data_IF_256288446028
#
_entry.id   IF_256288446028
#
_cell.length_a   1.000
_cell.length_b   1.000
_cell.length_c   1.000
_cell.angle_alpha   90.00
_cell.angle_beta   90.00
_cell.angle_gamma   90.00
#
_symmetry.space_group_name_H-M   'P 1'
#
loop_
_entity.id
_entity.type
_entity.pdbx_description
1 polymer ?
#
# COMPACT_ATOMS: atom_id res chain seq x y z
N UNK A 1 -0.18 13.00 5.99
CA UNK A 1 -0.61 11.19 6.79
C UNK A 1 -0.98 10.69 5.51
N UNK A 2 -0.92 9.63 5.62
CA UNK A 2 -1.54 8.79 4.44
C UNK A 2 -3.20 8.45 4.90
N UNK A 3 -3.99 7.69 4.48
CA UNK A 3 -5.24 6.90 4.64
C UNK A 3 -5.18 5.87 4.33
N UNK A 4 -5.81 4.93 5.01
CA UNK A 4 -5.75 3.48 4.25
C UNK A 4 -7.47 2.80 4.29
N UNK A 5 -7.58 2.14 3.94
CA UNK A 5 -9.16 1.26 3.87
C UNK A 5 -9.46 0.69 2.35
N UNK A 6 -10.34 -0.27 2.78
CA UNK A 6 -10.72 -1.44 2.37
C UNK A 6 -11.73 -1.99 2.52
N UNK A 7 -12.21 -3.00 1.97
CA UNK A 7 -13.42 -4.34 2.73
C UNK A 7 -12.80 -5.81 2.14
N UNK A 8 -13.57 -6.74 2.95
CA UNK A 8 -13.50 -7.84 2.52
C UNK A 8 -14.84 -8.67 2.97
N UNK A 9 -15.39 -9.56 1.80
CA UNK A 9 -16.69 -10.41 2.45
C UNK A 9 -17.43 -10.14 1.71
N UNK A 10 -17.29 -9.02 0.69
CA UNK A 10 -18.58 -8.43 -0.26
C UNK A 10 -18.30 -8.66 -1.71
N UNK A 11 -19.15 -8.83 -2.15
CA UNK A 11 -18.88 -9.00 -3.74
C UNK A 11 -17.83 -7.47 -4.35
N UNK A 12 -17.50 -7.64 -5.78
CA UNK A 12 -17.03 -6.49 -5.93
C UNK A 12 -17.29 -5.45 -6.25
N UNK A 13 -17.03 -4.33 -5.65
CA UNK A 13 -17.74 -3.22 -5.66
C UNK A 13 -16.40 -1.83 -5.54
N UNK A 14 -16.45 -1.46 -7.39
CA UNK A 14 -15.44 -0.57 -7.24
C UNK A 14 -15.90 0.85 -7.21
N UNK A 15 -16.70 1.64 -7.01
CA UNK A 15 -17.78 2.31 -6.33
C UNK A 15 -17.57 2.91 -5.26
N UNK A 16 -17.61 1.66 -4.32
CA UNK A 16 -17.72 1.83 -2.39
C UNK A 16 -15.82 2.07 -2.50
N UNK A 17 -15.58 1.41 -3.39
CA UNK A 17 -13.18 1.57 -2.86
C UNK A 17 -13.08 3.28 -3.37
N UNK A 18 -14.08 3.86 -4.01
CA UNK A 18 -13.90 5.07 -4.70
C UNK A 18 -14.55 6.10 -4.31
N UNK A 19 -15.53 5.89 -3.59
CA UNK A 19 -15.78 6.77 -2.33
C UNK A 19 -15.16 6.90 -1.12
N UNK A 20 -14.86 5.53 -0.80
CA UNK A 20 -13.70 5.44 0.95
C UNK A 20 -12.02 6.14 0.18
N UNK A 21 -11.96 6.25 -1.19
CA UNK A 21 -10.55 7.28 -1.05
C UNK A 21 -11.29 8.33 -1.08
N UNK A 22 -12.15 9.38 -1.71
CA UNK A 22 -12.74 10.45 -1.79
C UNK A 22 -12.49 10.91 -0.93
N UNK A 23 -13.33 10.20 0.76
CA UNK A 23 -13.52 10.38 2.37
C UNK A 23 -12.07 11.06 3.12
N UNK A 24 -11.21 9.74 2.03
CA UNK A 24 -9.87 10.30 2.74
C UNK A 24 -8.44 10.91 2.08
N UNK A 25 -9.43 11.43 0.79
CA UNK A 25 -8.27 12.20 0.30
C UNK A 25 -7.42 13.69 0.75
N UNK A 26 -8.19 14.00 1.61
CA UNK A 26 -7.40 15.23 2.60
C UNK A 26 -6.10 15.04 3.52
N UNK A 27 -6.36 13.09 3.82
CA UNK A 27 -4.90 12.53 4.20
C UNK A 27 -3.86 12.69 3.34
N UNK A 28 -4.04 12.18 2.26
CA UNK A 28 -2.81 11.75 1.38
C UNK A 28 -2.76 12.37 -0.16
N UNK A 29 -3.06 13.75 -0.22
CA UNK A 29 -3.75 13.79 -1.49
C UNK A 29 -2.83 13.51 -3.05
N UNK A 30 -1.31 13.47 -2.77
CA UNK A 30 -0.43 13.18 -3.45
C UNK A 30 -0.28 12.11 -4.05
N UNK A 31 -1.30 10.86 -4.07
CA UNK A 31 -1.21 9.90 -4.11
C UNK A 31 -2.04 8.64 -4.09
N UNK A 32 -2.75 8.17 -5.17
CA UNK A 32 -3.77 6.69 -4.82
C UNK A 32 -3.53 5.71 -5.37
N UNK A 33 -4.14 4.71 -4.37
CA UNK A 33 -3.99 3.18 -4.91
C UNK A 33 -4.53 2.31 -4.52
N UNK A 34 -5.03 1.13 -5.71
CA UNK A 34 -5.93 0.26 -5.14
C UNK A 34 -5.77 -1.00 -6.08
N UNK A 35 -6.08 -1.82 -5.18
CA UNK A 35 -6.45 -3.42 -5.77
C UNK A 35 -7.61 -3.44 -5.42
N UNK A 36 -8.21 -4.54 -6.35
CA UNK A 36 -9.72 -4.57 -6.44
C UNK A 36 -9.96 -6.18 -6.94
N UNK A 37 -10.15 -7.24 -5.69
CA UNK A 37 -10.43 -7.90 -6.25
C UNK A 37 -11.86 -8.47 -6.19
N UNK A 38 -12.25 -10.01 -6.22
CA UNK A 38 -13.48 -10.41 -5.87
C UNK A 38 -14.45 -10.33 -4.87
N UNK A 39 -13.20 -10.36 -3.76
CA UNK A 39 -14.14 -9.99 -2.87
C UNK A 39 -13.36 -9.25 -1.58
N UNK A 40 -12.99 -8.66 -2.17
CA UNK A 40 -11.90 -7.61 -1.46
C UNK A 40 -11.57 -6.57 -1.99
N UNK A 41 -11.39 -5.35 -1.15
CA UNK A 41 -10.90 -4.37 -2.23
C UNK A 41 -9.90 -3.46 -0.76
N UNK A 42 -8.63 -3.13 -1.59
CA UNK A 42 -7.88 -2.37 -0.72
C UNK A 42 -7.64 -1.33 -1.48
N UNK A 43 -7.23 0.38 -0.74
CA UNK A 43 -6.56 1.30 -1.40
C UNK A 43 -5.81 1.96 -0.33
N UNK A 44 -5.28 3.15 -0.65
CA UNK A 44 -4.74 4.41 0.45
C UNK A 44 -4.79 5.39 -0.40
N UNK A 45 -4.65 6.90 0.39
CA UNK A 45 -4.57 7.87 -0.49
C UNK A 45 -3.04 8.22 0.56
N UNK A 46 -2.36 8.70 -0.25
CA UNK A 46 -0.89 8.69 0.48
C UNK A 46 -0.15 10.44 0.27
N UNK A 47 0.12 10.43 1.40
CA UNK A 47 1.31 11.79 1.15
C UNK A 47 3.11 11.11 1.33
N UNK A 48 3.53 11.90 0.10
CA UNK A 48 4.58 11.25 -0.11
C UNK A 48 5.53 11.94 0.52
N UNK A 49 5.92 11.62 1.66
CA UNK A 49 7.69 11.99 2.18
C UNK A 49 9.03 11.10 1.92
N UNK A 50 8.75 9.55 1.71
CA UNK A 50 9.79 9.06 1.67
C UNK A 50 9.50 8.48 0.00
N UNK A 51 10.53 8.51 -0.87
CA UNK A 51 10.27 7.83 -2.00
C UNK A 51 8.93 8.01 -2.84
N UNK A 52 8.75 9.14 -2.83
CA UNK A 52 7.78 9.92 -4.00
C UNK A 52 7.44 8.94 -5.04
N UNK A 53 8.62 8.83 -5.54
CA UNK A 53 8.12 7.78 -7.06
C UNK A 53 7.72 6.34 -6.64
N UNK A 54 8.87 5.05 -5.98
CA UNK A 54 9.03 4.00 -5.50
C UNK A 54 7.58 3.76 -4.53
N UNK A 55 7.77 4.65 -3.50
CA UNK A 55 7.00 3.87 -2.69
C UNK A 55 4.94 4.24 -3.05
N UNK A 56 5.13 3.79 -4.31
CA UNK A 56 3.40 3.58 -4.31
C UNK A 56 2.97 2.33 -4.07
N UNK A 57 1.58 2.14 -3.49
CA UNK A 57 0.96 1.27 -2.62
C UNK A 57 -0.43 0.88 -3.79
N UNK A 58 -0.90 -0.15 -3.51
CA UNK A 58 -0.65 -1.32 -2.74
C UNK A 58 0.91 -1.69 -2.99
N UNK A 59 1.81 -2.53 -2.47
CA UNK A 59 2.88 -3.54 -2.88
C UNK A 59 2.61 -4.74 -2.56
N UNK A 60 2.94 -5.63 -4.03
CA UNK A 60 2.93 -6.70 -4.16
C UNK A 60 3.98 -7.62 -4.07
N UNK A 61 3.90 -8.63 -3.61
CA UNK A 61 4.96 -9.72 -3.91
C UNK A 61 5.53 -10.02 -4.91
N UNK A 62 6.61 -11.29 -5.17
CA UNK A 62 7.12 -11.17 -6.88
C UNK A 62 6.10 -11.84 -7.47
N UNK A 63 5.63 -13.00 -6.76
CA UNK A 63 4.47 -13.93 -7.14
C UNK A 63 3.03 -13.26 -7.76
N UNK A 64 3.05 -11.61 -6.56
CA UNK A 64 1.62 -10.95 -7.44
C UNK A 64 0.37 -11.86 -6.24
N UNK A 65 0.42 -12.54 -5.14
CA UNK A 65 -0.38 -13.13 -4.52
C UNK A 65 -0.84 -12.36 -3.21
N UNK A 66 0.01 -11.93 -2.34
CA UNK A 66 0.19 -11.18 -1.96
C UNK A 66 0.32 -9.38 -1.98
N UNK A 67 -0.77 -8.98 -1.52
CA UNK A 67 -0.87 -7.31 -1.53
C UNK A 67 -0.83 -6.41 0.11
N UNK A 68 -0.09 -4.90 0.60
CA UNK A 68 0.39 -4.58 1.89
C UNK A 68 -0.25 -3.56 1.34
N UNK A 69 -1.22 -2.40 2.16
CA UNK A 69 -1.22 -1.08 2.00
C UNK A 69 -0.57 -1.21 3.38
N UNK A 70 -0.09 0.08 3.56
CA UNK A 70 0.46 0.55 5.13
C UNK A 70 0.59 2.35 5.28
N UNK A 71 0.16 2.14 6.37
CA UNK A 71 0.08 3.29 7.25
C UNK A 71 0.82 3.58 8.43
N UNK A 72 2.34 3.90 8.26
CA UNK A 72 2.91 3.82 9.55
C UNK A 72 4.47 3.86 9.03
N UNK A 73 5.27 3.42 10.05
CA UNK A 73 6.46 3.28 10.28
C UNK A 73 7.19 2.33 10.81
N UNK A 74 8.81 1.42 9.98
CA UNK A 74 9.15 0.36 10.92
C UNK A 74 10.57 1.09 10.45
N UNK A 75 10.65 0.95 12.41
CA UNK A 75 12.22 1.99 12.81
C UNK A 75 12.98 0.95 12.38
N UNK A 76 13.07 -0.39 12.45
CA UNK A 76 14.50 -1.15 12.39
C UNK A 76 14.33 -2.27 10.83
N UNK A 77 13.71 -1.24 10.03
CA UNK A 77 13.56 -1.28 8.53
C UNK A 77 14.69 -1.82 7.70
N UNK A 78 15.86 -0.82 7.67
CA UNK A 78 17.24 -1.73 7.10
C UNK A 78 17.65 -2.88 7.84
N UNK A 79 17.91 -3.33 8.77
CA UNK A 79 18.07 -4.33 9.52
C UNK A 79 17.27 -5.74 8.98
N UNK A 80 16.11 -4.96 8.97
CA UNK A 80 15.39 -6.56 8.25
C UNK A 80 15.39 -6.39 6.78
N UNK A 81 15.85 -5.32 6.26
CA UNK A 81 15.99 -5.25 4.64
C UNK A 81 17.46 -5.95 4.55
N UNK A 82 18.50 -5.42 5.30
CA UNK A 82 19.99 -6.72 5.21
C UNK A 82 19.86 -7.87 5.54
N UNK A 83 18.66 -8.30 6.38
CA UNK A 83 18.38 -9.72 6.84
C UNK A 83 17.90 -10.45 5.73
N UNK A 84 16.55 -9.89 5.15
CA UNK A 84 16.06 -10.53 3.82
C UNK A 84 16.99 -10.23 2.41
N UNK A 85 17.51 -9.65 2.62
CA UNK A 85 18.61 -9.45 1.44
C UNK A 85 19.51 -10.31 1.37
N UNK A 86 19.98 -10.94 2.27
CA UNK A 86 21.27 -11.87 2.82
C UNK A 86 20.32 -12.94 2.36
N UNK A 87 18.88 -13.33 2.56
CA UNK A 87 18.61 -14.45 2.21
C UNK A 87 17.60 -14.45 0.93
N UNK A 88 18.16 -13.91 0.13
CA UNK A 88 17.56 -14.02 -1.43
C UNK A 88 16.55 -12.72 -1.93
N UNK A 89 15.54 -12.48 -1.00
CA UNK A 89 14.62 -11.30 -1.48
C UNK A 89 14.89 -10.17 -2.23
N UNK A 90 14.72 -9.85 -2.82
CA UNK A 90 15.11 -8.37 -3.78
C UNK A 90 13.83 -7.35 -3.18
N UNK A 91 14.35 -5.71 -3.35
CA UNK A 91 13.30 -4.67 -3.03
C UNK A 91 13.07 -3.73 -4.09
N UNK A 92 12.35 -3.14 -4.31
CA UNK A 92 11.82 -2.39 -5.53
C UNK A 92 12.17 -0.97 -5.18
N UNK A 93 11.52 -0.55 -3.66
CA UNK A 93 11.82 0.64 -3.05
C UNK A 93 12.97 1.20 -2.03
N UNK A 94 12.86 2.48 -1.76
CA UNK A 94 13.43 2.90 -0.58
C UNK A 94 12.68 3.25 0.92
N UNK A 95 11.47 2.71 0.54
CA UNK A 95 10.48 3.17 1.81
C UNK A 95 10.50 2.10 2.54
N UNK A 96 10.13 2.00 4.26
CA UNK A 96 10.05 1.13 5.27
C UNK A 96 8.88 0.57 4.68
#
# INVERSE_FOLDING_TARGET
MCGIFGYAGFDRDELLLRRMADVLNHRGPDDEGFLLGETVGLGMCRLSIIDVEGGHQPIFNKEKTLAIIFNGEIYNYKDLKKILIDKGYKFSTRSD
#
